data_IF_674051429624
#
_entry.id   IF_674051429624
#
_cell.length_a   1.000
_cell.length_b   1.000
_cell.length_c   1.000
_cell.angle_alpha   90.00
_cell.angle_beta   90.00
_cell.angle_gamma   90.00
#
_symmetry.space_group_name_H-M   'P 1'
#
loop_
_entity.id
_entity.type
_entity.pdbx_description
1 polymer ?
#
# COMPACT_ATOMS: atom_id res chain seq x y z
N UNK A 1 31.99 14.16 3.46
CA UNK A 1 31.97 12.77 3.56
C UNK A 1 30.68 12.03 2.59
N UNK A 2 29.61 13.39 2.95
CA UNK A 2 28.16 13.22 2.28
C UNK A 2 28.36 13.12 0.52
N UNK A 3 29.14 14.35 0.19
CA UNK A 3 29.08 14.53 -0.99
C UNK A 3 29.59 13.78 -1.70
N UNK A 4 30.68 12.79 -1.16
CA UNK A 4 31.46 11.94 -2.06
C UNK A 4 30.43 10.36 -2.06
N UNK A 5 29.54 10.27 -1.04
CA UNK A 5 28.88 9.02 -0.78
C UNK A 5 27.63 9.05 -1.63
N UNK A 6 26.84 10.07 -2.31
CA UNK A 6 26.24 10.53 -2.57
C UNK A 6 26.02 11.18 -3.55
N UNK A 7 27.30 11.25 -4.17
CA UNK A 7 27.17 12.16 -5.43
C UNK A 7 26.53 13.24 -6.45
N UNK A 8 26.23 14.22 -4.85
CA UNK A 8 25.33 15.22 -4.98
C UNK A 8 25.86 16.51 -5.82
N UNK A 9 26.80 16.58 -6.78
CA UNK A 9 27.66 17.24 -7.59
C UNK A 9 27.62 16.93 -8.93
N UNK A 10 27.07 15.18 -9.05
CA UNK A 10 26.93 14.68 -10.52
C UNK A 10 25.29 14.44 -10.62
N UNK A 11 25.06 14.61 -9.58
CA UNK A 11 23.26 14.32 -9.61
C UNK A 11 22.51 15.71 -10.00
N UNK A 12 23.57 17.10 -9.89
CA UNK A 12 23.27 18.44 -9.77
C UNK A 12 22.20 18.73 -8.80
N UNK A 13 22.47 18.31 -8.02
CA UNK A 13 21.85 18.50 -6.46
C UNK A 13 22.75 18.88 -5.36
N UNK A 14 22.14 19.53 -3.61
CA UNK A 14 22.63 19.88 -3.03
C UNK A 14 21.90 19.40 -1.63
N UNK A 15 22.61 19.61 -0.09
CA UNK A 15 22.30 19.05 0.74
C UNK A 15 20.89 19.27 1.55
N UNK A 16 20.60 20.75 1.06
CA UNK A 16 19.17 21.41 1.58
C UNK A 16 18.32 20.52 0.29
N UNK A 17 18.46 21.03 -0.78
CA UNK A 17 17.15 20.10 -1.57
C UNK A 17 16.88 18.76 -1.54
N UNK A 18 17.98 18.10 -1.14
CA UNK A 18 17.75 16.46 -0.72
C UNK A 18 16.92 16.24 0.44
N UNK A 19 17.29 17.06 1.92
CA UNK A 19 16.75 17.34 2.59
C UNK A 19 15.17 17.37 2.71
N UNK A 20 14.93 18.50 1.88
CA UNK A 20 13.52 19.07 1.74
C UNK A 20 12.60 17.61 0.89
N UNK A 21 13.44 17.37 -0.34
CA UNK A 21 12.93 16.33 -1.14
C UNK A 21 12.40 15.12 -0.24
N UNK A 22 13.51 14.80 1.15
CA UNK A 22 12.92 13.84 1.57
C UNK A 22 11.92 13.91 2.29
N UNK A 23 11.46 14.94 3.18
CA UNK A 23 10.71 15.75 4.02
C UNK A 23 9.45 15.42 3.09
N UNK A 24 9.26 16.01 2.19
CA UNK A 24 8.17 15.85 1.08
C UNK A 24 7.74 15.10 0.68
N UNK A 25 8.71 13.74 0.04
CA UNK A 25 7.82 12.22 -0.03
C UNK A 25 8.06 11.63 1.36
N UNK A 26 8.45 11.93 2.46
CA UNK A 26 8.26 11.41 3.85
C UNK A 26 6.16 11.72 4.06
N UNK A 27 6.08 13.07 3.72
CA UNK A 27 4.67 14.14 4.30
C UNK A 27 3.90 13.15 2.90
N UNK A 28 4.41 13.07 1.95
CA UNK A 28 3.06 12.37 0.81
C UNK A 28 3.24 10.63 1.23
N UNK A 29 3.84 10.14 2.17
CA UNK A 29 3.80 8.41 1.91
C UNK A 29 3.23 8.22 3.44
N UNK A 30 3.06 9.42 4.49
CA UNK A 30 2.95 9.06 6.08
C UNK A 30 2.00 8.88 6.00
N UNK A 31 0.40 9.16 5.01
CA UNK A 31 -0.79 8.11 5.23
C UNK A 31 -1.00 6.82 5.19
N UNK A 32 0.06 5.95 4.53
CA UNK A 32 0.49 4.87 4.73
C UNK A 32 0.56 3.61 6.36
N UNK A 33 1.24 4.66 7.33
CA UNK A 33 1.17 4.54 8.35
C UNK A 33 0.10 4.27 8.99
N UNK A 34 -1.03 4.83 8.93
CA UNK A 34 -2.16 4.49 9.35
C UNK A 34 -2.99 4.05 8.76
N UNK A 35 -3.53 3.80 7.64
CA UNK A 35 -4.39 2.87 6.73
C UNK A 35 -4.05 1.38 6.82
N UNK A 36 -2.52 1.26 6.57
CA UNK A 36 -1.80 0.00 6.48
C UNK A 36 -2.32 -0.98 7.53
N UNK A 37 -2.38 -0.61 8.91
CA UNK A 37 -2.87 -0.94 10.26
C UNK A 37 -4.36 -0.92 10.28
N UNK A 38 -4.93 0.12 9.85
CA UNK A 38 -6.52 0.01 9.64
C UNK A 38 -7.20 -1.29 8.75
N UNK A 39 -6.38 -1.56 7.34
CA UNK A 39 -6.83 -2.33 6.27
C UNK A 39 -6.35 -4.17 6.97
N UNK A 40 -5.18 -3.90 7.82
CA UNK A 40 -4.60 -5.47 8.28
C UNK A 40 -5.39 -6.37 9.29
N UNK A 41 -5.73 -4.82 10.45
CA UNK A 41 -6.14 -5.25 11.53
C UNK A 41 -7.98 -5.99 11.16
N UNK A 42 -8.52 -5.62 10.09
CA UNK A 42 -10.02 -6.49 9.80
C UNK A 42 -9.54 -7.84 9.08
N UNK A 43 -8.17 -8.53 9.87
CA UNK A 43 -8.06 -9.91 9.38
C UNK A 43 -8.16 -10.35 11.31
N UNK A 44 -8.33 -9.57 12.22
CA UNK A 44 -8.13 -9.87 13.40
C UNK A 44 -6.25 -9.58 13.78
N UNK A 45 -5.60 -9.41 13.63
CA UNK A 45 -4.23 -8.60 13.89
C UNK A 45 -4.40 -7.27 14.75
N UNK A 46 -3.70 -7.33 15.77
CA UNK A 46 -3.28 -6.10 16.66
C UNK A 46 -3.02 -5.16 15.82
N UNK A 47 -4.16 -3.92 16.11
CA UNK A 47 -3.88 -2.58 14.93
C UNK A 47 -2.14 -2.17 15.81
N UNK A 48 -1.82 -2.08 16.71
CA UNK A 48 -0.18 -1.48 17.38
C UNK A 48 0.66 -2.43 17.01
N UNK A 49 0.24 -3.59 16.93
CA UNK A 49 1.89 -4.44 16.71
C UNK A 49 1.70 -4.50 15.12
N UNK A 50 0.92 -4.08 14.28
CA UNK A 50 1.16 -3.85 12.61
C UNK A 50 1.36 -2.34 12.46
N UNK A 51 1.01 -1.40 13.22
CA UNK A 51 1.33 -0.30 13.42
C UNK A 51 2.79 -0.11 13.11
N UNK A 52 3.62 -0.52 14.48
CA UNK A 52 4.93 -1.08 14.59
C UNK A 52 5.34 -1.64 13.72
N UNK A 53 5.34 -2.14 13.13
CA UNK A 53 5.68 -3.35 12.01
C UNK A 53 5.77 -2.77 10.69
N UNK A 54 5.13 -1.59 10.77
CA UNK A 54 5.20 -0.87 9.08
C UNK A 54 6.22 0.04 9.79
N UNK A 55 6.17 0.76 10.73
CA UNK A 55 7.20 1.92 10.69
C UNK A 55 8.64 1.57 10.47
N UNK A 56 8.80 -0.03 11.37
CA UNK A 56 10.28 -0.66 11.10
C UNK A 56 10.45 -0.82 10.22
N UNK A 57 9.73 -1.76 9.51
CA UNK A 57 9.72 -2.21 7.77
C UNK A 57 10.39 -1.05 6.91
N UNK A 58 9.34 -0.44 6.82
CA UNK A 58 9.53 0.65 6.05
C UNK A 58 10.82 1.99 6.62
N UNK A 59 10.87 1.71 7.41
CA UNK A 59 12.40 2.61 7.99
C UNK A 59 13.49 1.71 7.54
N UNK A 60 13.49 0.89 8.08
CA UNK A 60 15.15 -0.25 7.48
C UNK A 60 15.01 -0.49 6.06
N UNK A 61 14.01 -0.85 5.05
CA UNK A 61 13.67 -0.69 3.88
C UNK A 61 14.03 0.27 3.19
N UNK A 62 13.83 1.53 3.68
CA UNK A 62 14.30 3.19 3.06
C UNK A 62 16.05 2.93 3.68
N UNK A 63 16.16 2.95 4.87
CA UNK A 63 17.44 3.28 4.93
C UNK A 63 18.55 2.45 3.99
N UNK A 64 17.92 0.68 3.93
CA UNK A 64 19.01 0.14 3.19
C UNK A 64 19.09 0.45 1.45
N UNK A 65 17.95 0.90 0.78
CA UNK A 65 17.89 1.66 -0.53
C UNK A 65 18.93 2.51 -0.58
N UNK A 66 18.56 3.45 0.88
CA UNK A 66 18.95 5.14 0.37
C UNK A 66 20.64 4.79 0.79
N UNK A 67 21.16 4.24 1.60
CA UNK A 67 22.49 4.14 1.81
C UNK A 67 23.46 2.78 0.59
N UNK A 68 22.58 1.60 -0.01
CA UNK A 68 23.30 0.96 -0.31
C UNK A 68 22.58 1.09 -2.21
N UNK A 69 22.17 1.58 -2.43
CA UNK A 69 21.39 1.57 -3.75
C UNK A 69 21.65 3.18 -4.44
N UNK A 70 21.46 4.33 -3.52
CA UNK A 70 22.07 5.50 -3.76
C UNK A 70 20.33 6.17 -4.32
N UNK A 71 19.63 5.46 -4.29
CA UNK A 71 18.40 6.09 -5.02
C UNK A 71 17.41 6.72 -4.04
N UNK A 72 16.62 7.70 -4.60
CA UNK A 72 15.78 8.50 -3.27
C UNK A 72 14.64 7.95 -3.43
N UNK A 73 14.43 6.45 -3.20
CA UNK A 73 12.83 5.96 -3.16
C UNK A 73 12.76 5.62 -1.35
N UNK A 74 11.20 5.87 -1.47
CA UNK A 74 10.81 5.36 0.44
C UNK A 74 10.38 3.86 0.05
N UNK A 75 10.84 3.24 0.54
CA UNK A 75 10.25 1.65 0.55
C UNK A 75 8.88 1.78 1.78
N UNK A 76 7.13 0.97 1.39
CA UNK A 76 6.44 1.21 2.10
C UNK A 76 5.64 0.19 1.93
N UNK A 77 4.72 -0.20 2.73
CA UNK A 77 3.83 -1.65 2.30
C UNK A 77 2.87 -0.76 1.76
N UNK A 78 2.67 -2.07 0.21
CA UNK A 78 2.17 -1.97 -0.82
C UNK A 78 0.08 -2.20 -0.03
N UNK A 79 -0.66 -1.42 -0.24
CA UNK A 79 -1.74 -0.86 -0.08
C UNK A 79 -2.55 -1.84 -0.81
N UNK A 80 -2.41 -2.12 -2.09
CA UNK A 80 -3.35 -3.28 -2.80
C UNK A 80 -3.01 -4.31 -2.78
N UNK A 81 -1.97 -4.88 -1.97
CA UNK A 81 -1.79 -6.34 -2.45
C UNK A 81 -2.17 -6.41 -0.46
N UNK A 82 -2.07 -5.69 0.56
CA UNK A 82 -2.72 -5.69 1.92
C UNK A 82 -3.72 -5.79 2.18
N UNK A 83 -4.43 -5.08 0.79
CA UNK A 83 -6.19 -5.46 0.57
C UNK A 83 -6.84 -6.60 0.04
N UNK A 84 -5.99 -7.17 -0.88
CA UNK A 84 -5.68 -8.24 -1.46
C UNK A 84 -6.15 -9.56 -0.30
N UNK A 85 -5.01 -9.17 0.53
CA UNK A 85 -4.69 -10.20 1.44
C UNK A 85 -5.71 -10.36 2.74
N UNK A 86 -6.25 -9.30 2.73
CA UNK A 86 -7.31 -8.83 4.31
C UNK A 86 -8.42 -9.01 3.69
N UNK A 87 -8.99 -9.16 2.07
CA UNK A 87 -10.36 -9.02 2.00
C UNK A 87 -10.92 -10.18 0.97
N UNK A 88 -9.81 -10.84 0.08
CA UNK A 88 -9.71 -12.13 -0.43
C UNK A 88 -9.07 -13.32 0.19
N UNK A 89 -8.14 -13.08 0.87
CA UNK A 89 -7.12 -14.21 1.07
C UNK A 89 -7.87 -14.46 2.50
N UNK A 90 -8.23 -13.60 3.75
CA UNK A 90 -8.69 -14.05 5.10
C UNK A 90 -9.66 -13.89 5.07
N UNK A 91 -10.81 -12.86 4.64
CA UNK A 91 -11.94 -12.84 4.14
C UNK A 91 -12.79 -13.81 3.21
N UNK A 92 -12.50 -13.43 2.30
CA UNK A 92 -13.23 -14.58 0.99
C UNK A 92 -13.15 -16.01 1.23
N UNK A 93 -11.42 -16.33 1.36
CA UNK A 93 -11.10 -17.75 1.03
C UNK A 93 -11.01 -18.10 2.75
N UNK A 94 -11.18 -17.65 3.73
CA UNK A 94 -11.45 -18.08 5.14
C UNK A 94 -10.16 -18.38 5.85
N UNK A 95 -8.76 -17.76 5.62
CA UNK A 95 -7.59 -18.26 5.62
C UNK A 95 -7.54 -17.76 7.04
N UNK A 96 -6.92 -17.93 7.96
CA UNK A 96 -6.52 -17.04 9.06
C UNK A 96 -5.52 -15.73 8.55
N UNK A 97 -5.14 -15.00 9.29
CA UNK A 97 -3.97 -14.27 9.24
C UNK A 97 -2.12 -14.86 9.01
N UNK A 98 -2.32 -15.71 10.10
CA UNK A 98 -1.08 -16.17 10.12
C UNK A 98 -0.87 -17.28 9.06
N UNK A 99 -1.80 -18.26 8.37
CA UNK A 99 -1.85 -19.08 7.09
C UNK A 99 -1.14 -17.89 6.19
N UNK A 100 -2.03 -16.65 6.00
CA UNK A 100 -1.86 -16.21 4.69
C UNK A 100 -0.54 -15.64 5.34
N UNK A 101 0.08 -14.99 6.15
CA UNK A 101 1.10 -14.38 6.37
C UNK A 101 2.68 -15.77 6.23
N UNK A 102 2.61 -17.00 6.33
CA UNK A 102 2.42 -18.02 5.85
C UNK A 102 3.26 -18.40 4.27
N UNK A 103 1.85 -17.54 3.33
CA UNK A 103 1.99 -17.59 2.53
C UNK A 103 2.41 -16.77 1.69
N UNK A 104 2.50 -15.42 2.30
CA UNK A 104 3.53 -14.21 1.96
C UNK A 104 4.65 -14.34 2.26
N UNK A 105 5.32 -15.00 3.18
CA UNK A 105 6.46 -15.91 3.09
C UNK A 105 7.11 -16.35 2.56
N UNK A 106 6.79 -17.07 2.14
CA UNK A 106 6.80 -18.41 1.02
C UNK A 106 7.43 -17.62 -0.32
N UNK A 107 5.82 -17.03 -0.63
CA UNK A 107 6.18 -15.75 -2.34
C UNK A 107 7.26 -15.11 -1.98
N UNK A 108 7.46 -14.40 -1.01
CA UNK A 108 8.81 -13.64 -0.85
C UNK A 108 10.01 -14.41 -1.19
N UNK A 109 10.42 -15.44 -0.88
CA UNK A 109 11.43 -16.27 -0.66
C UNK A 109 11.60 -16.57 -2.32
N UNK A 110 10.56 -17.12 -2.83
CA UNK A 110 10.73 -17.13 -4.35
C UNK A 110 10.62 -15.97 -4.94
N UNK A 111 10.30 -14.71 -4.85
CA UNK A 111 10.49 -13.54 -5.41
C UNK A 111 11.88 -13.09 -5.20
N UNK A 112 12.58 -13.62 -3.96
CA UNK A 112 14.52 -13.23 -3.94
C UNK A 112 14.96 -14.14 -4.94
N UNK A 113 14.53 -15.68 -4.89
CA UNK A 113 15.15 -16.51 -6.01
C UNK A 113 14.70 -15.67 -7.46
N UNK A 114 13.76 -15.42 -7.65
CA UNK A 114 13.49 -15.41 -9.03
C UNK A 114 14.19 -13.83 -9.32
N UNK A 115 14.57 -12.49 -8.36
CA UNK A 115 15.14 -11.61 -8.17
C UNK A 115 17.14 -11.99 -8.31
N UNK A 116 17.45 -13.21 -8.11
CA UNK A 116 18.95 -13.75 -7.76
C UNK A 116 18.88 -13.73 -9.17
N UNK A 117 18.41 -14.06 -10.03
CA UNK A 117 18.44 -15.08 -11.66
C UNK A 117 17.80 -13.83 -13.03
N UNK A 118 18.17 -14.17 -13.81
CA UNK A 118 17.56 -13.18 -14.97
C UNK A 118 16.23 -13.56 -15.92
N UNK A 119 15.70 -13.94 -14.74
CA UNK A 119 14.44 -14.37 -14.73
C UNK A 119 13.67 -13.37 -15.21
N UNK A 120 13.75 -12.48 -13.53
CA UNK A 120 12.87 -11.42 -13.31
C UNK A 120 13.15 -10.31 -14.63
N UNK A 121 14.19 -10.02 -15.45
CA UNK A 121 14.12 -9.22 -16.59
C UNK A 121 13.84 -10.14 -17.43
N UNK A 122 13.21 -11.08 -18.28
CA UNK A 122 12.97 -11.45 -19.23
C UNK A 122 11.10 -11.51 -18.47
N UNK A 123 11.08 -11.59 -17.89
CA UNK A 123 9.48 -11.12 -17.37
C UNK A 123 8.61 -10.02 -17.59
N UNK A 124 9.72 -8.81 -17.66
CA UNK A 124 9.20 -7.59 -16.82
C UNK A 124 9.47 -7.30 -18.82
N UNK A 125 10.41 -7.58 -19.40
CA UNK A 125 11.01 -7.54 -21.14
C UNK A 125 9.54 -7.86 -21.60
N UNK A 126 8.65 -9.28 -21.40
CA UNK A 126 7.45 -9.77 -22.03
C UNK A 126 5.88 -9.48 -21.41
N UNK A 127 6.15 -7.86 -20.62
CA UNK A 127 5.26 -7.00 -20.45
C UNK A 127 4.62 -6.30 -21.61
N UNK A 128 3.97 -5.98 -22.02
CA UNK A 128 3.97 -5.14 -22.96
C UNK A 128 3.74 -3.76 -22.50
N UNK A 129 4.10 -2.75 -23.09
CA UNK A 129 4.08 -1.22 -22.49
C UNK A 129 2.54 -1.25 -22.23
N UNK A 130 1.53 -1.04 -22.91
CA UNK A 130 -0.23 -0.88 -22.58
C UNK A 130 -0.25 -1.40 -21.54
N UNK A 131 0.39 -2.70 -21.10
CA UNK A 131 -0.11 -3.24 -20.18
C UNK A 131 0.42 -2.50 -18.87
N UNK A 132 1.36 -1.97 -18.79
CA UNK A 132 2.27 -1.42 -17.51
C UNK A 132 1.57 -0.39 -17.28
N UNK A 133 1.21 0.44 -18.11
CA UNK A 133 0.44 1.65 -17.99
C UNK A 133 -1.05 1.13 -17.57
N UNK A 134 -1.29 0.43 -18.25
CA UNK A 134 -2.63 0.06 -17.91
C UNK A 134 -3.16 -0.57 -16.14
N UNK A 135 -1.72 -1.35 -15.83
CA UNK A 135 -1.43 -1.69 -14.39
C UNK A 135 -1.39 -0.60 -13.46
N UNK A 136 -0.27 0.50 -13.52
CA UNK A 136 -0.27 1.67 -12.84
C UNK A 136 -1.74 2.40 -13.03
N UNK A 137 -2.23 2.83 -13.79
CA UNK A 137 -3.68 3.21 -14.14
C UNK A 137 -4.89 2.37 -12.91
N UNK A 138 -4.68 1.22 -12.90
CA UNK A 138 -5.36 0.57 -12.05
C UNK A 138 -5.16 0.17 -10.85
N UNK A 139 -3.93 0.60 -10.03
CA UNK A 139 -3.23 0.88 -8.88
C UNK A 139 -3.78 2.20 -8.39
N UNK A 140 -3.86 3.53 -9.52
CA UNK A 140 -4.30 4.50 -8.88
C UNK A 140 -5.45 4.77 -8.53
N UNK A 141 -6.39 4.16 -9.63
CA UNK A 141 -8.02 4.04 -9.45
C UNK A 141 -8.38 3.34 -8.13
N UNK A 142 -7.81 1.97 -7.96
CA UNK A 142 -7.92 1.53 -6.56
C UNK A 142 -7.63 2.25 -5.67
N UNK A 143 -6.43 3.03 -5.37
CA UNK A 143 -6.04 3.42 -4.21
C UNK A 143 -6.97 5.03 -3.96
N UNK A 144 -7.64 5.15 -5.25
CA UNK A 144 -9.20 6.23 -4.91
C UNK A 144 -10.25 5.93 -4.46
N UNK A 145 -10.23 4.73 -4.92
CA UNK A 145 -11.35 3.94 -4.29
C UNK A 145 -11.48 3.49 -3.44
N UNK A 146 -10.36 3.24 -2.39
CA UNK A 146 -10.11 3.44 -0.76
C UNK A 146 -10.07 4.40 -0.16
N UNK A 147 -9.55 6.00 -0.89
CA UNK A 147 -9.71 6.98 -0.49
C UNK A 147 -11.18 7.30 -0.10
N UNK A 148 -11.83 7.72 -0.84
CA UNK A 148 -13.37 7.46 -1.18
C UNK A 148 -13.97 7.08 0.11
N UNK A 149 -14.13 5.88 -0.49
CA UNK A 149 -14.47 4.36 0.95
C UNK A 149 -13.95 5.20 2.54
N UNK A 150 -12.57 5.48 2.54
CA UNK A 150 -12.38 5.59 4.16
C UNK A 150 -12.63 7.01 4.23
N UNK A 151 -12.57 8.13 3.34
CA UNK A 151 -13.86 9.16 3.83
C UNK A 151 -15.04 9.26 4.10
N UNK A 152 -15.71 8.02 3.86
CA UNK A 152 -17.04 7.76 4.23
C UNK A 152 -18.29 8.31 3.04
N UNK A 153 -17.42 8.46 1.94
CA UNK A 153 -18.16 9.17 0.85
C UNK A 153 -18.87 8.36 0.48
N UNK A 154 -18.69 6.56 0.53
CA UNK A 154 -19.55 5.96 0.10
C UNK A 154 -19.58 4.86 1.16
N UNK A 155 -20.96 4.34 1.30
CA UNK A 155 -21.20 3.53 2.38
C UNK A 155 -21.70 2.30 1.49
N UNK A 156 -21.95 0.91 1.98
CA UNK A 156 -22.27 -0.29 0.91
C UNK A 156 -23.71 -0.74 2.38
N UNK A 157 -24.38 -0.53 1.25
CA UNK A 157 -26.42 -1.14 1.84
C UNK A 157 -26.04 -2.47 1.53
N UNK A 158 -26.92 -3.37 2.44
CA UNK A 158 -26.61 -4.72 2.01
C UNK A 158 -28.66 -4.60 1.85
N UNK A 159 -28.94 -5.45 0.50
CA UNK A 159 -30.23 -5.38 0.35
C UNK A 159 -30.97 -6.33 1.03
N UNK A 160 -30.58 -7.64 0.80
CA UNK A 160 -31.03 -8.58 1.42
C UNK A 160 -29.80 -9.62 1.86
N UNK A 161 -30.46 -10.06 3.52
CA UNK A 161 -29.32 -10.80 4.46
C UNK A 161 -30.25 -12.13 4.29
N UNK A 162 -29.98 -13.39 3.56
CA UNK A 162 -30.16 -14.45 3.15
C UNK A 162 -29.28 -15.07 4.34
N UNK A 163 -29.86 -16.36 6.09
CA UNK A 163 -29.49 -16.51 6.56
C UNK A 163 -28.10 -15.61 7.53
N UNK A 164 -28.45 -14.50 7.15
CA UNK A 164 -27.31 -13.50 8.08
C UNK A 164 -26.40 -13.42 7.20
N UNK A 165 -25.73 -13.97 5.99
CA UNK A 165 -24.83 -14.00 5.14
C UNK A 165 -24.86 -13.15 3.93
N UNK A 166 -24.39 -12.10 3.80
CA UNK A 166 -24.47 -11.04 2.54
C UNK A 166 -23.70 -11.96 1.56
N UNK A 167 -24.86 -11.94 0.49
CA UNK A 167 -23.98 -11.82 -0.82
C UNK A 167 -23.48 -11.09 -1.76
N UNK A 168 -22.46 -11.26 -2.42
CA UNK A 168 -21.59 -10.03 -2.72
C UNK A 168 -22.69 -9.20 -3.85
N UNK A 169 -23.47 -9.80 -4.39
CA UNK A 169 -24.84 -9.49 -5.76
C UNK A 169 -25.77 -8.83 -4.73
N UNK A 170 -25.77 -8.23 -3.15
CA UNK A 170 -27.02 -7.79 -2.58
C UNK A 170 -26.10 -6.63 -1.84
N UNK A 171 -24.34 -6.14 -1.86
CA UNK A 171 -24.08 -5.10 -1.21
C UNK A 171 -24.40 -4.06 -2.51
N UNK A 172 -24.79 -3.11 -2.21
CA UNK A 172 -24.43 -1.81 -3.59
C UNK A 172 -24.47 -0.64 -2.70
N UNK A 173 -23.29 -0.06 -3.54
CA UNK A 173 -22.44 1.24 -3.27
C UNK A 173 -23.48 2.54 -2.99
N UNK A 174 -23.80 2.88 -2.37
CA UNK A 174 -24.48 3.95 -1.80
C UNK A 174 -23.57 5.21 -1.49
N UNK A 175 -24.49 6.76 -1.79
CA UNK A 175 -23.93 8.09 -1.69
C UNK A 175 -24.09 8.48 0.04
N UNK A 176 -23.15 8.38 0.74
CA UNK A 176 -23.43 8.50 2.29
C UNK A 176 -24.15 10.16 2.18
N UNK A 177 -24.79 9.96 3.66
CA UNK A 177 -25.43 11.19 3.69
C UNK A 177 -24.23 12.04 4.24
N UNK A 178 -23.80 13.20 3.30
CA UNK A 178 -22.77 14.41 3.62
C UNK A 178 -23.23 15.24 5.24
N UNK A 179 -24.39 14.85 5.86
CA UNK A 179 -24.18 15.30 7.28
C UNK A 179 -23.11 14.97 8.17
N UNK A 180 -22.31 13.68 8.24
CA UNK A 180 -21.77 13.54 9.50
C UNK A 180 -20.00 14.30 9.46
N UNK A 181 -19.89 14.79 10.45
CA UNK A 181 -18.45 15.41 10.47
C UNK A 181 -17.15 15.00 10.01
N UNK A 182 -17.15 13.43 9.81
CA UNK A 182 -16.47 12.68 9.12
C UNK A 182 -15.93 13.07 7.92
N UNK A 183 -17.02 13.18 6.94
CA UNK A 183 -17.53 13.12 5.71
C UNK A 183 -16.98 14.81 4.88
N UNK A 184 -17.40 15.98 6.02
CA UNK A 184 -17.34 17.14 6.08
C UNK A 184 -16.15 17.81 6.01
N UNK A 185 -14.77 16.88 7.72
CA UNK A 185 -13.84 16.93 7.37
C UNK A 185 -13.08 16.72 6.28
N UNK A 186 -13.33 15.55 5.90
CA UNK A 186 -12.45 14.50 4.76
C UNK A 186 -12.62 15.70 3.22
N UNK A 187 -13.93 16.47 2.81
CA UNK A 187 -14.31 16.99 2.21
C UNK A 187 -13.23 18.51 2.14
N UNK A 188 -13.04 18.96 3.31
CA UNK A 188 -12.11 19.90 4.19
C UNK A 188 -10.68 20.17 3.74
N UNK A 189 -10.23 18.90 4.08
CA UNK A 189 -9.06 18.56 4.08
C UNK A 189 -8.32 18.00 2.73
N UNK A 190 -8.89 17.91 1.26
CA UNK A 190 -8.74 17.64 0.31
C UNK A 190 -8.99 19.02 -0.73
#
# INVERSE_FOLDING_TARGET
MLEKKFELKKNKTNIKTEILAGITTFMAMSYIIFINPAILSNTGMDYNAVYMATILASMIGTFIIGFFANVPYVQSAGLGLNALFTYTICGSMGFTWQQGLAMVFICGVINVLITLTNIRKKVIKAIPEFMQEAITVGIGLFITYIGIKSAGLIEFSVSNLSNGIALASDVVPQLSTFSTNEVILSLIGV
#
